data_IF_996364102828
#
_entry.id   IF_996364102828
#
_cell.length_a   1.000
_cell.length_b   1.000
_cell.length_c   1.000
_cell.angle_alpha   90.00
_cell.angle_beta   90.00
_cell.angle_gamma   90.00
#
_symmetry.space_group_name_H-M   'P 1'
#
loop_
_entity.id
_entity.type
_entity.pdbx_description
1 polymer ?
#
# COMPACT_ATOMS: atom_id res chain seq x y z
N UNK A 1 -18.19 -6.11 9.84
CA UNK A 1 -17.08 -6.40 9.61
C UNK A 1 -16.53 -5.41 8.68
N UNK A 2 -15.33 -5.69 9.61
CA UNK A 2 -14.20 -4.25 8.07
C UNK A 2 -13.59 -5.33 6.78
N UNK A 3 -13.97 -4.38 5.76
CA UNK A 3 -13.62 -4.76 4.37
C UNK A 3 -12.51 -5.52 4.43
N UNK A 4 -11.97 -6.80 3.77
CA UNK A 4 -10.73 -7.00 2.98
C UNK A 4 -10.13 -6.18 2.10
N UNK A 5 -8.77 -6.00 2.38
CA UNK A 5 -8.12 -5.18 1.49
C UNK A 5 -8.20 -5.71 -0.28
N UNK A 6 -8.48 -4.53 -0.57
CA UNK A 6 -8.67 -4.78 -2.22
C UNK A 6 -7.13 -5.42 -3.00
N UNK A 7 -7.02 -6.36 -3.52
CA UNK A 7 -6.01 -7.13 -4.40
C UNK A 7 -6.54 -7.31 -5.88
N UNK A 8 -6.32 -6.46 -6.68
CA UNK A 8 -6.12 -6.65 -7.96
C UNK A 8 -4.83 -7.20 -8.85
N UNK A 9 -5.25 -7.71 -9.58
CA UNK A 9 -3.91 -8.19 -11.11
C UNK A 9 -3.06 -6.57 -10.73
N UNK A 10 -1.88 -7.56 -11.19
CA UNK A 10 -0.89 -6.68 -11.08
C UNK A 10 -1.01 -6.17 -12.73
N UNK A 11 -0.80 -4.68 -12.83
CA UNK A 11 -0.35 -3.80 -14.66
C UNK A 11 1.15 -3.54 -14.96
N UNK A 12 2.18 -4.10 -14.23
CA UNK A 12 3.11 -3.58 -14.49
C UNK A 12 3.48 -2.53 -14.27
N UNK A 13 2.91 -1.51 -13.53
CA UNK A 13 2.59 -0.07 -13.17
C UNK A 13 2.85 0.33 -11.95
N UNK A 14 3.00 -0.77 -11.18
CA UNK A 14 2.92 -0.47 -9.79
C UNK A 14 3.74 0.89 -9.01
N UNK A 15 2.62 1.80 -8.82
CA UNK A 15 2.98 2.63 -8.09
C UNK A 15 2.36 3.50 -6.74
N UNK A 16 2.95 3.45 -5.35
CA UNK A 16 2.47 3.09 -4.23
C UNK A 16 2.45 4.49 -3.61
N UNK A 17 0.72 4.73 -3.73
CA UNK A 17 0.62 6.47 -2.75
C UNK A 17 -0.26 6.22 -1.40
N UNK A 18 -0.17 7.08 -0.69
CA UNK A 18 -1.31 6.88 0.37
C UNK A 18 -2.17 7.40 0.07
N UNK A 19 -3.26 6.76 0.57
CA UNK A 19 -4.76 7.29 -0.04
C UNK A 19 -5.02 8.05 1.16
N UNK A 20 -4.67 8.66 2.21
CA UNK A 20 -5.11 9.37 3.17
C UNK A 20 -6.62 9.17 4.11
N UNK A 21 -6.70 7.56 3.32
CA UNK A 21 -7.69 7.05 4.32
C UNK A 21 -7.31 6.09 5.34
N UNK A 22 -7.74 5.74 6.81
CA UNK A 22 -7.08 5.07 7.72
C UNK A 22 -8.14 3.94 7.76
N UNK A 23 -7.90 2.68 8.63
CA UNK A 23 -8.28 1.61 8.34
C UNK A 23 -7.94 1.08 9.65
N UNK A 24 -8.63 0.33 10.81
CA UNK A 24 -8.05 0.11 11.89
C UNK A 24 -6.99 0.60 12.43
N UNK A 25 -7.04 2.35 12.14
CA UNK A 25 -6.25 2.89 12.74
C UNK A 25 -4.32 2.84 11.72
N UNK A 26 -4.91 2.77 10.82
CA UNK A 26 -3.44 2.08 9.64
C UNK A 26 -3.73 3.02 8.00
N UNK A 27 -2.60 3.66 8.19
CA UNK A 27 -2.75 4.11 6.95
C UNK A 27 -3.06 3.09 5.48
N UNK A 28 -4.16 3.69 4.93
CA UNK A 28 -4.12 2.90 3.58
C UNK A 28 -3.27 3.11 2.59
N UNK A 29 -2.72 2.43 1.89
CA UNK A 29 -1.82 2.63 0.71
C UNK A 29 -2.53 2.21 -0.85
N UNK A 30 -2.67 2.78 -1.80
CA UNK A 30 -3.18 2.00 -2.76
C UNK A 30 -2.48 2.07 -3.93
N UNK A 31 -2.00 1.37 -4.67
CA UNK A 31 -1.26 0.90 -6.02
C UNK A 31 -2.23 2.08 -6.77
N UNK A 32 -1.40 3.14 -7.55
CA UNK A 32 -2.39 3.60 -8.30
C UNK A 32 -2.91 3.23 -9.78
N UNK A 33 -1.77 1.89 -10.24
CA UNK A 33 -2.39 1.45 -11.57
C UNK A 33 -3.39 0.56 -11.31
N UNK A 34 -2.88 -0.78 -10.29
CA UNK A 34 -3.60 -1.73 -10.33
C UNK A 34 -5.20 -1.42 -9.07
N UNK A 35 -4.77 -0.52 -8.47
CA UNK A 35 -5.63 -0.47 -7.11
C UNK A 35 -5.60 -1.01 -6.09
N UNK A 36 -4.87 -2.12 -6.30
CA UNK A 36 -4.16 -2.83 -4.69
C UNK A 36 -4.11 -2.01 -3.74
N UNK A 37 -4.51 -2.52 -2.72
CA UNK A 37 -4.21 -1.58 -1.42
C UNK A 37 -3.24 -2.99 -0.39
N UNK A 38 -2.66 -1.61 0.84
CA UNK A 38 -1.51 -2.10 1.57
C UNK A 38 -1.92 -1.75 3.03
N UNK A 39 -1.84 -1.99 3.39
CA UNK A 39 -1.20 -1.32 5.16
C UNK A 39 0.13 -1.66 5.83
N UNK A 40 0.70 -1.28 6.85
CA UNK A 40 1.92 -1.86 7.71
C UNK A 40 1.78 -2.73 8.32
N UNK A 41 0.91 -3.31 8.38
CA UNK A 41 0.36 -4.76 9.03
C UNK A 41 0.36 -6.34 8.39
N UNK A 42 0.53 -5.72 6.76
CA UNK A 42 0.62 -7.06 5.99
C UNK A 42 1.97 -7.61 5.79
N UNK A 43 2.18 -8.56 5.56
CA UNK A 43 3.28 -9.43 5.59
C UNK A 43 4.54 -9.57 4.87
N UNK A 44 4.09 -8.59 3.98
CA UNK A 44 4.83 -8.31 2.40
C UNK A 44 4.97 -6.35 2.15
N UNK A 45 5.84 -6.21 1.89
CA UNK A 45 6.27 -4.83 1.50
C UNK A 45 5.88 -4.37 -0.05
N UNK A 46 5.22 -3.26 -0.25
CA UNK A 46 4.92 -2.69 -1.84
C UNK A 46 6.28 -2.17 -2.31
N UNK A 47 6.68 -2.42 -3.64
CA UNK A 47 7.43 -1.82 -4.56
C UNK A 47 6.46 -1.39 -5.85
N UNK A 48 7.14 0.02 -6.33
CA UNK A 48 7.02 0.43 -7.34
C UNK A 48 7.41 -0.25 -8.54
N UNK A 49 7.07 -0.39 -9.64
CA UNK A 49 7.66 -0.92 -10.89
C UNK A 49 9.21 -1.07 -11.11
N UNK A 50 10.01 0.21 -10.78
CA UNK A 50 11.50 0.44 -10.78
C UNK A 50 12.02 -0.73 -9.36
N UNK A 51 10.64 -1.37 -8.74
CA UNK A 51 11.54 -1.95 -7.65
C UNK A 51 11.95 -1.23 -6.29
N UNK A 52 11.77 0.31 -6.42
CA UNK A 52 11.78 0.62 -5.42
C UNK A 52 10.77 0.61 -4.41
N UNK A 53 11.34 1.07 -2.80
CA UNK A 53 10.36 1.36 -2.20
C UNK A 53 9.45 3.07 -1.85
N UNK A 54 8.14 3.33 -2.34
CA UNK A 54 7.71 4.52 -2.10
C UNK A 54 8.29 5.09 -0.67
N UNK A 55 8.57 6.28 -0.75
CA UNK A 55 9.24 7.06 0.50
C UNK A 55 8.52 6.77 1.54
N UNK A 56 7.17 7.73 1.02
CA UNK A 56 5.85 7.11 2.38
C UNK A 56 5.92 5.56 2.63
N UNK A 57 5.77 4.48 2.00
CA UNK A 57 5.80 3.57 2.61
C UNK A 57 7.09 3.33 3.62
N UNK A 58 8.01 3.56 3.26
CA UNK A 58 9.30 3.49 4.14
C UNK A 58 9.07 4.88 5.42
N UNK A 59 8.45 5.56 5.53
CA UNK A 59 7.74 6.63 6.74
C UNK A 59 6.44 5.62 7.58
N UNK A 60 5.78 4.82 6.84
CA UNK A 60 4.56 4.34 7.58
C UNK A 60 5.27 3.30 8.17
N UNK A 61 6.27 2.41 7.41
CA UNK A 61 6.68 1.46 8.28
C UNK A 61 7.76 1.56 9.56
N UNK A 62 8.20 2.58 9.51
CA UNK A 62 8.76 3.34 10.97
C UNK A 62 8.15 3.88 11.96
N UNK A 63 7.05 4.16 11.49
CA UNK A 63 5.93 4.26 12.56
C UNK A 63 5.99 3.41 13.76
N UNK A 64 6.42 3.64 14.82
CA UNK A 64 5.75 2.58 15.90
C UNK A 64 4.38 2.37 16.28
#
# INVERSE_FOLDING_TARGET
MPRSLRQDPCQNQCDWTPTGETRDDLLVFACAACRSEWVRTEGWTPRNLDGSIAAAVVEELSRR
#
